data_IF_964144534982
#
_entry.id   IF_964144534982
#
_cell.length_a   1.000
_cell.length_b   1.000
_cell.length_c   1.000
_cell.angle_alpha   90.00
_cell.angle_beta   90.00
_cell.angle_gamma   90.00
#
_symmetry.space_group_name_H-M   'P 1'
#
loop_
_entity.id
_entity.type
_entity.pdbx_description
1 polymer ?
#
# COMPACT_ATOMS: atom_id res chain seq x y z
N UNK A 1 -73.94 5.09 -50.97
CA UNK A 1 -72.84 4.14 -50.25
C UNK A 1 -71.76 4.68 -49.53
N UNK A 2 -72.13 4.39 -47.82
CA UNK A 2 -71.85 3.31 -47.67
C UNK A 2 -70.11 3.07 -46.93
N UNK A 3 -70.66 3.50 -45.63
CA UNK A 3 -69.01 3.47 -44.42
C UNK A 3 -68.40 4.41 -43.65
N UNK A 4 -68.47 4.90 -42.83
CA UNK A 4 -68.27 4.39 -41.62
C UNK A 4 -67.04 3.75 -41.21
N UNK A 5 -66.61 4.31 -39.77
CA UNK A 5 -65.24 3.77 -38.80
C UNK A 5 -64.51 4.18 -38.61
N UNK A 6 -64.14 4.87 -37.85
CA UNK A 6 -63.89 5.01 -35.70
C UNK A 6 -62.18 4.41 -35.81
N UNK A 7 -61.34 5.15 -35.53
CA UNK A 7 -60.14 4.92 -34.74
C UNK A 7 -59.98 6.22 -33.75
N UNK A 8 -60.73 5.62 -32.49
CA UNK A 8 -60.14 4.85 -31.83
C UNK A 8 -59.10 4.93 -31.08
N UNK A 9 -60.04 5.69 -29.59
CA UNK A 9 -58.63 5.86 -28.17
C UNK A 9 -57.77 4.67 -27.79
N UNK A 10 -56.43 4.95 -27.91
CA UNK A 10 -55.44 3.88 -26.76
C UNK A 10 -54.71 5.04 -26.13
N UNK A 11 -55.65 5.32 -25.00
CA UNK A 11 -54.51 5.69 -23.63
C UNK A 11 -54.34 4.58 -22.93
N UNK A 12 -53.03 4.25 -22.95
CA UNK A 12 -52.38 2.95 -22.20
C UNK A 12 -51.36 3.28 -21.55
N UNK A 13 -51.39 3.28 -19.92
CA UNK A 13 -51.12 2.66 -18.79
C UNK A 13 -49.27 3.25 -19.33
N UNK A 14 -48.65 4.56 -18.60
CA UNK A 14 -47.85 4.59 -18.52
C UNK A 14 -47.24 3.93 -16.62
N UNK A 15 -47.21 3.12 -16.14
CA UNK A 15 -47.19 2.65 -15.01
C UNK A 15 -45.61 2.99 -14.61
N UNK A 16 -45.02 3.91 -13.96
CA UNK A 16 -43.64 4.24 -13.49
C UNK A 16 -43.15 2.84 -12.41
N UNK A 17 -42.84 2.31 -12.95
CA UNK A 17 -42.00 0.98 -12.55
C UNK A 17 -40.59 1.97 -11.57
N UNK A 18 -40.89 2.99 -10.80
CA UNK A 18 -39.48 3.49 -9.62
C UNK A 18 -39.78 1.96 -8.68
N UNK A 19 -39.07 1.02 -9.34
CA UNK A 19 -38.33 -0.04 -8.74
C UNK A 19 -37.33 0.70 -8.19
N UNK A 20 -37.57 0.76 -6.58
CA UNK A 20 -36.96 1.47 -5.61
C UNK A 20 -35.83 0.23 -5.53
N UNK A 21 -34.52 0.70 -6.30
CA UNK A 21 -33.46 -0.01 -6.23
C UNK A 21 -32.47 0.21 -4.49
N UNK A 22 -33.49 -0.18 -3.28
CA UNK A 22 -32.82 -0.14 -1.94
C UNK A 22 -31.86 -1.68 -2.23
N UNK A 23 -30.61 -1.14 -2.54
CA UNK A 23 -29.46 -1.96 -2.47
C UNK A 23 -29.27 -2.36 -1.23
N UNK A 24 -28.52 -3.42 -0.50
CA UNK A 24 -28.51 -3.51 0.52
C UNK A 24 -27.83 -2.57 1.05
N UNK A 25 -28.38 -1.51 1.53
CA UNK A 25 -27.62 -0.51 2.95
C UNK A 25 -26.51 -1.07 3.62
N UNK A 26 -25.51 -1.40 3.09
CA UNK A 26 -24.15 -1.81 3.79
C UNK A 26 -23.59 -0.95 5.03
N UNK A 27 -24.36 -1.60 5.95
CA UNK A 27 -24.33 -1.38 7.73
C UNK A 27 -23.12 -0.25 7.27
N UNK A 28 -23.04 0.92 7.48
CA UNK A 28 -21.63 1.60 7.30
C UNK A 28 -20.80 1.06 8.82
N UNK A 29 -20.07 0.82 8.34
CA UNK A 29 -19.36 -0.52 9.64
C UNK A 29 -18.79 0.85 10.95
N UNK A 30 -19.34 0.21 11.90
CA UNK A 30 -19.25 1.38 13.00
C UNK A 30 -18.00 1.86 13.32
N UNK A 31 -17.75 2.93 12.83
CA UNK A 31 -16.05 3.31 12.95
C UNK A 31 -15.24 3.89 11.90
N UNK A 32 -16.32 3.38 10.93
CA UNK A 32 -15.43 3.84 9.43
C UNK A 32 -15.94 5.31 8.93
N UNK A 33 -14.62 5.99 9.37
CA UNK A 33 -14.62 7.21 9.92
C UNK A 33 -13.70 7.91 8.18
N UNK A 34 -13.84 6.85 7.61
CA UNK A 34 -12.93 7.66 6.35
C UNK A 34 -14.04 7.21 4.98
N UNK A 35 -15.17 6.27 4.79
CA UNK A 35 -16.05 6.04 4.23
C UNK A 35 -15.98 5.10 3.09
N UNK A 36 -14.71 4.19 3.25
CA UNK A 36 -14.30 2.93 2.49
C UNK A 36 -14.97 1.75 2.24
N UNK A 37 -15.65 1.67 3.83
CA UNK A 37 -16.53 0.18 3.91
C UNK A 37 -16.07 -0.76 4.63
N UNK A 38 -14.74 -0.21 5.62
CA UNK A 38 -14.00 -0.80 6.69
C UNK A 38 -14.03 0.16 7.82
N UNK A 39 -13.77 -0.68 9.10
CA UNK A 39 -13.82 -0.04 10.19
C UNK A 39 -12.40 0.31 10.47
N UNK A 40 -12.14 1.79 10.64
CA UNK A 40 -10.54 2.20 11.03
C UNK A 40 -9.82 1.85 12.00
N UNK A 41 -10.74 0.89 13.14
CA UNK A 41 -9.74 0.36 13.87
C UNK A 41 -9.38 -1.44 13.35
N UNK A 42 -10.33 -1.90 12.71
CA UNK A 42 -9.85 -2.97 11.74
C UNK A 42 -9.07 -2.97 11.32
N UNK A 43 -8.98 -2.06 10.12
CA UNK A 43 -7.87 -1.04 9.27
C UNK A 43 -6.26 -0.95 10.32
N UNK A 44 -6.35 -0.60 11.26
CA UNK A 44 -5.04 -0.18 11.73
C UNK A 44 -4.24 -1.39 12.39
N UNK A 45 -5.32 -2.23 12.65
CA UNK A 45 -4.88 -3.81 13.36
C UNK A 45 -4.36 -4.58 12.14
N UNK A 46 -4.64 -4.76 11.17
CA UNK A 46 -4.82 -5.61 9.92
C UNK A 46 -3.27 -4.68 8.94
N UNK A 47 -3.28 -3.47 8.86
CA UNK A 47 -1.91 -2.53 8.65
C UNK A 47 -0.94 -3.28 9.40
N UNK A 48 -0.78 -2.86 10.60
CA UNK A 48 0.21 -3.15 11.85
C UNK A 48 0.37 -4.58 12.13
N UNK A 49 -0.29 -5.33 11.83
CA UNK A 49 -0.26 -7.20 12.29
C UNK A 49 0.40 -7.39 11.25
N UNK A 50 0.20 -7.39 10.01
CA UNK A 50 0.75 -7.98 8.63
C UNK A 50 2.12 -7.55 7.62
N UNK A 51 2.60 -6.00 8.45
CA UNK A 51 3.25 -5.78 8.03
C UNK A 51 4.61 -7.16 8.26
N UNK A 52 5.42 -6.90 7.55
CA UNK A 52 6.53 -7.56 6.94
C UNK A 52 8.05 -7.26 8.21
N UNK A 53 8.33 -7.99 8.54
CA UNK A 53 10.20 -7.87 8.19
C UNK A 53 10.73 -7.11 7.27
N UNK A 54 11.43 -5.96 7.51
CA UNK A 54 12.35 -5.54 5.89
C UNK A 54 13.68 -6.04 6.84
N UNK A 55 14.41 -6.73 5.25
CA UNK A 55 15.61 -7.01 5.49
C UNK A 55 16.74 -5.99 5.14
N UNK A 56 18.19 -5.89 5.35
CA UNK A 56 18.70 -4.56 4.77
C UNK A 56 20.11 -5.54 4.65
N UNK A 57 20.99 -4.89 3.65
CA UNK A 57 22.38 -5.27 3.47
C UNK A 57 23.26 -4.92 4.11
N UNK A 58 24.26 -5.34 3.99
CA UNK A 58 25.53 -5.27 5.32
C UNK A 58 26.05 -4.09 4.72
N UNK A 59 26.40 -3.93 3.39
CA UNK A 59 27.10 -2.82 2.71
C UNK A 59 26.13 -1.25 3.07
N UNK A 60 25.43 -1.22 3.38
CA UNK A 60 24.89 -0.34 3.88
C UNK A 60 25.73 1.31 3.94
N UNK A 61 25.74 2.50 3.54
CA UNK A 61 26.22 3.80 3.80
C UNK A 61 26.13 4.35 5.07
N UNK A 62 27.01 4.48 5.58
CA UNK A 62 26.25 5.26 7.28
C UNK A 62 25.46 6.29 7.55
N UNK A 63 24.10 5.94 8.12
CA UNK A 63 23.36 6.87 8.11
C UNK A 63 22.15 6.59 7.03
N UNK A 64 21.98 5.62 6.06
CA UNK A 64 21.31 5.56 4.98
C UNK A 64 19.78 4.62 5.69
N UNK A 65 20.39 3.16 6.55
CA UNK A 65 19.43 2.57 7.14
C UNK A 65 18.71 3.51 8.20
N UNK A 66 19.29 4.63 8.64
CA UNK A 66 19.02 5.32 9.83
C UNK A 66 17.39 5.85 10.02
N UNK A 67 16.84 5.72 10.93
CA UNK A 67 15.20 6.48 11.12
C UNK A 67 15.84 8.20 11.03
N UNK A 68 14.42 9.09 10.53
CA UNK A 68 15.06 10.57 10.58
C UNK A 68 15.27 11.40 11.63
N UNK A 69 15.29 10.31 13.10
CA UNK A 69 15.12 10.77 13.91
C UNK A 69 15.72 9.42 15.19
N UNK A 70 16.68 9.59 15.82
CA UNK A 70 16.88 8.44 16.45
C UNK A 70 15.76 7.59 17.85
N UNK A 71 14.80 8.62 17.83
CA UNK A 71 13.67 8.30 18.87
C UNK A 71 12.83 7.21 18.44
N UNK A 72 12.45 7.10 16.71
CA UNK A 72 11.62 5.85 16.43
C UNK A 72 12.11 5.12 15.28
N UNK A 73 11.98 3.94 15.55
CA UNK A 73 12.40 2.68 14.59
C UNK A 73 12.29 2.97 12.94
N UNK A 74 11.85 3.62 12.43
CA UNK A 74 11.13 3.93 11.41
C UNK A 74 10.00 4.42 10.73
N UNK A 75 9.47 4.64 9.89
CA UNK A 75 7.68 5.17 9.55
C UNK A 75 7.56 4.44 8.28
N UNK A 76 6.49 3.28 8.16
CA UNK A 76 5.23 3.24 7.25
C UNK A 76 4.49 3.63 7.01
N UNK A 77 3.91 3.97 5.75
CA UNK A 77 2.60 4.42 5.82
C UNK A 77 1.97 3.02 5.46
N UNK A 78 0.38 3.19 5.34
CA UNK A 78 -0.46 2.29 5.04
C UNK A 78 -1.62 2.77 4.29
N UNK A 79 -2.56 2.46 3.23
CA UNK A 79 -3.98 2.65 2.96
C UNK A 79 -4.37 1.12 2.94
N UNK A 80 -5.23 0.91 3.92
CA UNK A 80 -5.94 -0.10 3.88
C UNK A 80 -6.98 -0.02 3.23
N UNK A 81 -7.84 -0.93 2.77
CA UNK A 81 -9.52 -0.78 1.38
C UNK A 81 -9.79 -2.21 1.26
N UNK A 82 -11.18 -2.16 1.09
CA UNK A 82 -11.82 -3.01 0.12
C UNK A 82 -11.01 -3.18 -0.94
N UNK A 83 -10.63 -4.68 -1.81
CA UNK A 83 -10.06 -4.72 -2.85
C UNK A 83 -10.34 -4.45 -3.84
N UNK A 84 -9.94 -3.63 -4.76
CA UNK A 84 -11.06 -3.41 -6.05
C UNK A 84 -11.41 -4.50 -7.36
N UNK A 85 -10.22 -4.76 -7.36
CA UNK A 85 -10.94 -6.23 -8.04
C UNK A 85 -11.41 -8.03 -7.33
N UNK A 86 -11.77 -7.35 -5.81
CA UNK A 86 -12.58 -8.34 -4.88
C UNK A 86 -12.92 -7.85 -3.98
N UNK A 87 -14.03 -6.99 -3.92
CA UNK A 87 -14.58 -6.79 -2.78
C UNK A 87 -14.65 -7.38 -1.54
N UNK A 88 -14.48 -8.74 -1.20
CA UNK A 88 -14.54 -9.56 -0.81
C UNK A 88 -12.92 -10.08 0.24
N UNK A 89 -11.90 -9.39 -0.58
CA UNK A 89 -10.16 -9.45 -0.18
C UNK A 89 -10.50 -7.84 -0.25
N UNK A 90 -9.14 -7.69 1.32
CA UNK A 90 -8.73 -6.53 1.14
C UNK A 90 -7.00 -5.96 1.16
N UNK A 91 -7.34 -4.79 -0.15
CA UNK A 91 -5.93 -4.31 -0.74
C UNK A 91 -5.20 -3.30 0.87
N UNK A 92 -4.23 -3.69 0.77
CA UNK A 92 -3.27 -2.95 1.81
C UNK A 92 -1.46 -2.38 0.77
N UNK A 93 -1.86 -1.10 0.46
CA UNK A 93 -1.20 -0.28 0.22
C UNK A 93 0.16 0.30 1.50
N UNK A 94 1.50 -0.26 1.07
CA UNK A 94 2.39 0.58 2.34
C UNK A 94 3.06 1.37 1.30
N UNK A 95 3.45 1.93 2.13
CA UNK A 95 4.93 3.00 1.54
C UNK A 95 5.90 2.78 2.70
N UNK A 96 6.95 2.48 2.25
CA UNK A 96 8.00 2.72 3.81
C UNK A 96 8.77 4.00 2.98
N UNK A 97 9.19 5.12 4.04
CA UNK A 97 9.64 6.05 4.21
C UNK A 97 10.61 6.26 4.23
N UNK A 98 11.82 6.32 3.71
CA UNK A 98 13.20 6.76 3.98
C UNK A 98 13.58 8.24 3.90
N UNK A 99 14.99 8.60 4.66
CA UNK A 99 15.28 10.17 4.72
C UNK A 99 15.87 10.18 3.80
N UNK A 100 16.65 9.27 3.13
CA UNK A 100 17.32 9.46 2.03
C UNK A 100 17.68 8.47 1.05
N UNK A 101 17.93 8.21 -0.12
CA UNK A 101 17.89 7.31 -0.77
C UNK A 101 19.58 8.03 -0.70
N UNK A 102 20.68 6.97 -0.67
CA UNK A 102 22.09 6.99 -0.75
C UNK A 102 22.49 6.85 -2.11
N UNK A 103 22.18 6.22 -3.19
CA UNK A 103 22.38 5.87 -4.42
C UNK A 103 23.44 4.73 -4.09
N UNK A 104 23.45 4.30 -5.32
CA UNK A 104 24.77 3.27 -5.36
C UNK A 104 25.67 3.50 -6.58
N UNK A 105 27.08 2.81 -6.73
CA UNK A 105 28.52 3.32 -7.22
C UNK A 105 28.56 4.41 -8.27
N UNK A 106 27.21 4.25 -9.09
CA UNK A 106 27.11 5.22 -10.55
C UNK A 106 25.99 6.35 -10.18
N UNK A 107 25.90 6.55 -8.74
CA UNK A 107 24.85 8.13 -8.48
C UNK A 107 23.55 7.24 -8.42
N UNK A 108 22.70 8.50 -8.07
CA UNK A 108 20.97 8.24 -7.93
C UNK A 108 20.87 8.89 -6.33
N UNK A 109 21.80 9.12 -5.70
CA UNK A 109 20.99 9.33 -4.33
C UNK A 109 20.33 10.66 -4.06
N UNK A 110 19.25 11.00 -3.62
CA UNK A 110 18.30 11.91 -3.57
C UNK A 110 17.79 11.96 -1.91
N UNK A 111 17.57 13.46 -1.65
CA UNK A 111 16.53 13.86 -0.68
C UNK A 111 15.42 12.51 -0.50
N UNK A 112 14.86 11.89 0.66
CA UNK A 112 13.66 11.16 0.85
C UNK A 112 13.66 9.92 -0.07
N UNK A 113 12.82 8.93 0.27
CA UNK A 113 12.59 7.76 -0.66
C UNK A 113 11.05 7.12 -0.58
N UNK A 114 10.74 6.62 -1.06
CA UNK A 114 8.96 6.25 -1.08
C UNK A 114 8.52 5.02 -1.58
N UNK A 115 9.42 4.10 -0.78
CA UNK A 115 9.24 2.32 -1.47
C UNK A 115 8.08 1.82 -1.41
N UNK A 116 6.87 1.29 -2.61
CA UNK A 116 5.44 1.08 -2.14
C UNK A 116 5.89 -0.56 -2.06
N UNK A 117 5.17 -1.22 -1.42
CA UNK A 117 4.75 -2.43 -1.44
C UNK A 117 3.16 -2.68 -1.31
N UNK A 118 2.63 -3.63 -1.43
CA UNK A 118 1.18 -4.43 -1.55
C UNK A 118 1.18 -5.47 -1.11
N UNK A 119 0.12 -5.78 0.18
CA UNK A 119 -0.46 -6.88 0.27
C UNK A 119 -1.86 -7.36 0.00
N UNK A 120 -2.53 -8.16 -0.41
CA UNK A 120 -3.65 -8.69 -0.58
C UNK A 120 -3.96 -9.41 0.82
N UNK A 121 -4.99 -8.92 1.65
CA UNK A 121 -5.67 -10.34 2.56
C UNK A 121 -6.95 -10.82 2.04
N UNK A 122 -7.18 -12.43 2.56
CA UNK A 122 -8.04 -13.00 2.11
C UNK A 122 -8.95 -13.39 3.40
N UNK A 123 -10.41 -13.48 3.33
CA UNK A 123 -11.21 -14.05 4.51
C UNK A 123 -10.96 -15.30 4.75
N UNK A 124 -10.50 -15.80 6.11
CA UNK A 124 -9.98 -16.66 6.97
C UNK A 124 -10.41 -16.52 8.08
N UNK A 125 -11.84 -17.39 8.66
CA UNK A 125 -12.09 -17.57 10.24
C UNK A 125 -11.59 -17.80 11.34
N UNK A 126 -9.93 -18.86 10.89
CA UNK A 126 -9.46 -19.21 12.13
C UNK A 126 -8.64 -18.12 12.32
N UNK A 127 -8.20 -16.96 11.40
CA UNK A 127 -7.40 -15.83 11.60
C UNK A 127 -7.68 -15.00 12.95
N UNK A 128 -7.39 -14.68 13.83
CA UNK A 128 -7.54 -13.60 14.93
C UNK A 128 -8.21 -11.80 14.66
N UNK A 129 -8.28 -11.97 13.21
CA UNK A 129 -8.73 -10.41 12.79
C UNK A 129 -10.02 -11.06 11.69
N UNK A 130 -10.30 -12.42 11.46
CA UNK A 130 -10.75 -12.64 10.14
C UNK A 130 -9.62 -12.90 9.11
N UNK A 131 -8.89 -12.55 8.72
CA UNK A 131 -8.07 -12.45 7.06
C UNK A 131 -6.66 -12.97 7.52
N UNK A 132 -6.31 -13.66 6.76
CA UNK A 132 -5.22 -14.34 6.19
C UNK A 132 -4.16 -13.52 4.82
N UNK A 133 -2.60 -13.28 4.79
CA UNK A 133 -2.05 -13.06 4.25
C UNK A 133 -1.99 -13.48 2.76
N UNK A 134 -2.72 -13.06 1.72
CA UNK A 134 -3.00 -14.13 0.19
C UNK A 134 -1.61 -13.83 -0.43
N UNK A 135 -1.45 -12.97 -0.83
CA UNK A 135 -0.33 -12.41 -1.38
C UNK A 135 0.47 -10.84 -1.51
N UNK A 136 1.32 -10.63 -1.88
CA UNK A 136 2.91 -9.60 -1.31
C UNK A 136 2.95 -9.27 -3.24
N UNK A 137 3.18 -7.97 -3.27
CA UNK A 137 3.59 -7.51 -4.25
C UNK A 137 4.63 -6.57 -3.67
N UNK A 138 5.76 -6.41 -4.72
CA UNK A 138 7.11 -5.36 -4.28
C UNK A 138 7.10 -4.57 -5.94
N UNK A 139 7.54 -3.39 -6.04
CA UNK A 139 7.68 -2.56 -7.06
C UNK A 139 9.04 -1.80 -7.05
N UNK A 140 10.44 -1.80 -7.16
CA UNK A 140 11.40 -0.58 -7.07
C UNK A 140 11.35 -0.18 -8.35
N UNK A 141 11.92 0.69 -8.02
CA UNK A 141 12.27 1.53 -9.20
C UNK A 141 11.13 2.04 -10.51
N UNK A 142 10.24 2.21 -9.68
CA UNK A 142 8.98 2.32 -10.61
C UNK A 142 8.94 3.13 -11.22
N UNK A 143 8.16 3.61 -12.55
CA UNK A 143 8.36 4.45 -13.58
C UNK A 143 9.46 4.76 -14.64
N UNK A 144 10.97 4.30 -13.95
CA UNK A 144 12.06 3.80 -14.79
C UNK A 144 12.36 3.05 -15.46
N UNK A 145 13.61 3.08 -16.38
CA UNK A 145 13.61 1.39 -17.28
C UNK A 145 14.47 0.75 -16.21
N UNK A 146 14.87 0.68 -15.05
CA UNK A 146 14.83 -0.27 -13.94
C UNK A 146 13.85 -0.72 -13.61
N UNK A 147 12.71 -0.40 -13.54
CA UNK A 147 11.56 -0.76 -12.77
C UNK A 147 11.08 -2.66 -12.86
N UNK A 148 11.63 -2.94 -11.44
CA UNK A 148 11.19 -4.36 -11.44
C UNK A 148 10.21 -4.41 -10.37
N UNK A 149 9.18 -5.62 -10.72
CA UNK A 149 7.82 -6.35 -10.10
C UNK A 149 8.45 -7.50 -10.01
N UNK A 150 7.67 -8.02 -8.21
CA UNK A 150 7.87 -9.20 -8.10
C UNK A 150 6.72 -9.52 -7.14
N UNK A 151 5.68 -10.72 -7.36
CA UNK A 151 4.77 -10.93 -6.76
C UNK A 151 4.91 -12.39 -6.04
N UNK A 152 4.25 -12.61 -4.84
CA UNK A 152 4.09 -13.68 -4.00
C UNK A 152 2.56 -14.20 -3.74
N UNK A 153 2.40 -15.61 -3.71
CA UNK A 153 1.35 -16.03 -2.96
C UNK A 153 1.63 -16.50 -1.91
N UNK A 154 1.01 -16.30 -0.51
CA UNK A 154 1.37 -16.61 0.35
C UNK A 154 0.09 -17.57 1.44
N UNK A 155 -0.82 -18.39 0.47
CA UNK A 155 -1.20 -19.07 1.12
C UNK A 155 -2.34 -18.79 2.04
N UNK A 156 -2.54 -17.54 2.30
CA UNK A 156 -3.76 -17.10 2.69
C UNK A 156 -2.90 -17.17 4.55
N UNK A 157 -1.75 -16.87 5.18
CA UNK A 157 -1.05 -17.50 6.38
C UNK A 157 -1.36 -16.26 7.43
N UNK A 158 -2.36 -16.84 8.08
CA UNK A 158 -2.57 -15.95 9.59
C UNK A 158 -1.54 -15.63 10.45
N UNK A 159 -0.04 -16.10 10.12
CA UNK A 159 0.76 -15.60 10.69
C UNK A 159 1.73 -14.92 10.09
N UNK A 160 1.62 -14.60 8.83
CA UNK A 160 2.18 -13.60 7.79
C UNK A 160 2.30 -12.08 8.43
N UNK A 161 3.33 -11.30 8.96
CA UNK A 161 3.54 -10.39 9.37
C UNK A 161 4.80 -10.51 10.96
N UNK A 162 5.25 -9.68 11.46
CA UNK A 162 5.75 -9.68 12.41
C UNK A 162 5.49 -9.34 13.66
N UNK A 163 4.20 -8.67 13.60
CA UNK A 163 3.29 -8.69 15.21
C UNK A 163 2.38 -9.60 14.96
N UNK A 164 1.98 -10.74 13.81
CA UNK A 164 1.46 -11.68 13.89
C UNK A 164 2.50 -12.98 14.04
N UNK A 165 3.44 -13.11 14.54
CA UNK A 165 4.18 -14.09 14.81
C UNK A 165 5.23 -14.34 13.35
N UNK A 166 4.93 -13.86 12.77
CA UNK A 166 5.77 -14.78 11.44
C UNK A 166 7.72 -14.34 11.47
N UNK A 167 7.88 -15.35 10.90
CA UNK A 167 9.57 -15.43 11.25
C UNK A 167 10.19 -14.32 10.19
N UNK A 168 11.12 -13.89 10.93
CA UNK A 168 11.78 -12.92 9.89
C UNK A 168 12.44 -13.18 8.55
N UNK A 169 12.34 -15.03 8.65
CA UNK A 169 12.91 -15.51 7.19
C UNK A 169 11.83 -16.38 6.53
N UNK A 170 10.48 -15.76 7.10
CA UNK A 170 8.96 -15.69 6.36
C UNK A 170 8.11 -14.69 5.51
N UNK A 171 8.14 -14.19 6.42
CA UNK A 171 7.14 -12.66 6.24
C UNK A 171 8.43 -11.42 6.52
N UNK A 172 8.65 -11.60 4.91
CA UNK A 172 10.12 -10.89 4.45
C UNK A 172 9.76 -10.09 3.41
N UNK A 173 9.96 -8.55 3.32
CA UNK A 173 10.59 -8.30 2.02
C UNK A 173 11.98 -7.51 2.37
N UNK A 174 12.93 -7.57 1.21
CA UNK A 174 14.32 -6.67 0.87
C UNK A 174 14.48 -5.68 0.92
N UNK A 175 15.10 -4.91 1.23
CA UNK A 175 15.85 -3.32 0.51
C UNK A 175 16.94 -3.43 0.07
N UNK A 176 17.00 -2.77 -0.91
CA UNK A 176 18.25 -2.56 -1.97
C UNK A 176 19.44 -2.01 -0.53
N UNK A 177 20.75 -2.51 -0.85
CA UNK A 177 21.80 -2.04 -0.58
C UNK A 177 21.67 0.11 -0.83
N UNK A 178 21.87 0.53 0.56
CA UNK A 178 22.01 2.35 0.34
C UNK A 178 20.10 2.56 -0.41
N UNK A 179 19.22 1.68 0.01
CA UNK A 179 17.93 2.12 0.04
C UNK A 179 17.37 2.48 -1.41
N UNK A 180 17.14 1.60 -2.45
CA UNK A 180 17.10 1.66 -4.12
C UNK A 180 15.89 0.96 -4.67
N UNK A 181 15.34 0.28 -3.33
CA UNK A 181 14.08 -0.35 -4.02
C UNK A 181 13.74 -1.28 -2.71
N UNK A 182 12.62 -1.82 -2.69
CA UNK A 182 11.85 -3.06 -2.35
C UNK A 182 11.73 -4.24 -2.91
N UNK A 183 12.06 -5.64 -2.24
CA UNK A 183 12.04 -6.52 -3.89
C UNK A 183 10.93 -7.44 -2.22
N UNK A 184 10.62 -8.72 -2.92
CA UNK A 184 10.18 -9.38 -1.79
C UNK A 184 11.04 -11.15 -2.02
N UNK A 185 11.92 -10.53 -3.07
CA UNK A 185 12.68 -11.95 -2.87
C UNK A 185 13.98 -11.42 -3.06
N UNK A 186 15.39 -12.62 -2.39
CA UNK A 186 16.47 -11.82 -2.42
C UNK A 186 17.32 -11.90 -4.16
N UNK A 187 16.64 -12.79 -4.99
CA UNK A 187 16.93 -13.12 -6.50
C UNK A 187 16.23 -12.28 -7.34
N UNK A 188 15.26 -11.73 -6.49
CA UNK A 188 14.52 -10.54 -7.21
C UNK A 188 14.93 -9.13 -7.36
N UNK A 189 15.80 -9.06 -6.42
CA UNK A 189 16.76 -7.56 -5.81
C UNK A 189 18.20 -8.02 -6.13
N UNK A 190 18.89 -9.26 -6.44
CA UNK A 190 20.26 -9.25 -7.40
C UNK A 190 19.89 -8.90 -9.04
N UNK A 191 18.67 -9.34 -9.34
CA UNK A 191 18.24 -9.03 -10.77
C UNK A 191 17.91 -7.58 -10.83
N UNK A 192 17.62 -6.85 -9.96
CA UNK A 192 17.50 -5.57 -9.71
C UNK A 192 18.59 -4.59 -10.46
N UNK A 193 18.22 -3.69 -11.43
CA UNK A 193 18.52 -2.48 -12.07
C UNK A 193 19.76 -3.26 -12.83
N UNK A 194 19.08 -4.05 -13.54
CA UNK A 194 20.48 -5.14 -14.55
C UNK A 194 21.79 -5.56 -13.66
N UNK A 195 21.27 -6.17 -12.28
CA UNK A 195 22.34 -6.78 -11.06
C UNK A 195 22.88 -5.54 -10.85
N UNK A 196 22.71 -4.40 -10.48
CA UNK A 196 22.97 -3.56 -9.85
C UNK A 196 22.29 -3.26 -8.32
N UNK A 197 21.22 -3.80 -7.83
CA UNK A 197 20.50 -3.69 -6.81
C UNK A 197 21.14 -4.97 -5.74
N UNK A 198 21.65 -4.95 -4.85
CA UNK A 198 21.70 -5.65 -3.85
C UNK A 198 21.24 -6.19 -2.74
N UNK A 199 20.94 -7.29 -1.99
CA UNK A 199 20.61 -7.23 -1.02
C UNK A 199 21.28 -8.02 -0.05
N UNK A 200 20.84 -8.47 1.67
CA UNK A 200 20.84 -9.88 2.22
C UNK A 200 20.06 -9.74 3.19
N UNK A 201 20.10 -10.55 4.47
CA UNK A 201 19.75 -11.41 5.60
C UNK A 201 20.52 -10.46 6.56
N UNK A 202 21.28 -9.57 6.41
CA UNK A 202 22.31 -8.94 7.52
C UNK A 202 21.79 -8.26 9.13
N UNK A 203 20.47 -7.45 8.90
CA UNK A 203 19.85 -7.13 9.34
C UNK A 203 18.36 -6.72 9.30
N UNK A 204 17.34 -6.50 10.48
CA UNK A 204 16.42 -5.83 10.41
C UNK A 204 16.27 -4.54 10.87
N UNK A 205 15.31 -3.57 10.41
CA UNK A 205 15.07 -2.62 11.45
C UNK A 205 13.38 -2.75 11.22
N UNK A 206 13.09 -1.84 12.79
CA UNK A 206 11.64 -1.80 12.88
C UNK A 206 10.87 -0.76 11.83
N UNK A 207 9.87 -1.19 12.38
CA UNK A 207 8.71 0.08 11.44
C UNK A 207 7.94 0.45 12.25
N UNK A 208 7.22 1.79 12.58
CA UNK A 208 5.88 2.26 13.07
C UNK A 208 5.02 2.40 11.89
N UNK A 209 4.04 2.03 12.17
CA UNK A 209 3.10 1.28 10.85
C UNK A 209 1.95 2.36 10.70
N UNK A 210 1.67 3.36 10.31
CA UNK A 210 0.53 4.40 10.28
C UNK A 210 -0.72 3.97 9.15
N UNK A 211 -1.87 3.91 9.52
CA UNK A 211 -2.86 4.06 8.55
C UNK A 211 -3.14 5.10 8.29
N UNK A 212 -2.76 5.77 6.89
CA UNK A 212 -3.28 7.17 6.79
C UNK A 212 -4.81 7.51 5.91
N UNK A 213 -5.48 6.04 6.11
CA UNK A 213 -7.06 6.91 5.72
C UNK A 213 -7.16 6.79 4.12
N UNK A 214 -7.99 7.76 3.62
CA UNK A 214 -8.22 8.01 2.32
C UNK A 214 -8.20 9.58 1.31
N UNK A 215 -7.94 9.65 0.48
CA UNK A 215 -7.28 11.25 -0.05
C UNK A 215 -8.73 11.89 0.22
N UNK A 216 -9.22 11.58 0.13
CA UNK A 216 -10.80 12.40 0.66
C UNK A 216 -11.27 12.56 1.58
N UNK A 217 -10.75 11.63 2.76
CA UNK A 217 -10.95 11.34 4.07
C UNK A 217 -10.00 11.10 4.95
N UNK A 218 -8.91 11.90 4.79
CA UNK A 218 -7.46 11.81 5.79
C UNK A 218 -7.69 11.06 7.08
N UNK A 219 -7.00 10.53 7.24
CA UNK A 219 -6.87 10.39 8.85
C UNK A 219 -5.36 10.71 9.51
N UNK A 220 -4.31 10.42 8.51
CA UNK A 220 -3.14 11.54 9.17
C UNK A 220 -2.82 12.13 7.32
N UNK A 221 -2.51 13.32 7.37
CA UNK A 221 -1.87 14.12 6.87
C UNK A 221 -0.39 14.61 7.08
N UNK A 222 -0.17 15.48 7.77
CA UNK A 222 0.67 15.87 8.05
C UNK A 222 2.34 14.94 9.12
N UNK A 223 3.35 14.77 8.78
CA UNK A 223 4.08 13.68 8.89
C UNK A 223 5.19 14.36 9.84
N UNK A 224 5.20 15.64 10.55
CA UNK A 224 5.91 16.09 11.63
C UNK A 224 6.19 15.10 13.03
N UNK A 225 4.83 14.43 13.47
CA UNK A 225 4.93 13.78 14.48
C UNK A 225 4.90 12.06 14.17
N UNK A 226 5.46 12.13 12.71
CA UNK A 226 6.04 10.70 11.96
C UNK A 226 7.02 10.90 11.35
N UNK A 227 8.41 11.49 12.00
CA UNK A 227 9.75 11.64 11.76
C UNK A 227 10.16 12.36 10.30
N UNK A 228 8.86 13.38 9.82
CA UNK A 228 8.82 13.84 8.86
C UNK A 228 8.89 15.51 8.76
N UNK A 229 9.32 16.48 9.44
CA UNK A 229 8.83 17.68 9.71
C UNK A 229 8.62 18.33 8.10
N UNK A 230 7.47 18.80 8.35
CA UNK A 230 6.67 19.88 6.79
C UNK A 230 6.41 18.57 5.21
N UNK A 231 6.90 17.54 5.35
CA UNK A 231 6.26 16.82 4.69
C UNK A 231 4.54 16.03 4.79
N UNK A 232 4.10 15.80 3.65
CA UNK A 232 2.51 15.33 3.84
C UNK A 232 2.28 14.00 3.24
N UNK A 233 1.34 13.07 3.62
CA UNK A 233 0.96 12.06 2.82
C UNK A 233 0.37 12.08 1.22
N UNK A 234 -0.50 13.37 2.04
CA UNK A 234 -1.89 13.22 0.60
C UNK A 234 -1.38 14.57 -0.17
N UNK A 235 0.08 15.12 -0.12
CA UNK A 235 0.13 16.41 -0.59
C UNK A 235 0.52 15.82 -2.42
N UNK A 236 0.46 16.94 -3.19
CA UNK A 236 0.77 16.46 -4.47
C UNK A 236 2.66 17.13 -4.93
N UNK A 237 2.89 17.23 -3.70
CA UNK A 237 4.49 17.37 -3.76
C UNK A 237 5.45 15.98 -3.88
N UNK A 238 6.50 16.35 -3.81
CA UNK A 238 7.91 15.26 -3.88
C UNK A 238 8.43 15.15 -2.72
N UNK A 239 8.03 13.93 -1.75
CA UNK A 239 8.79 13.56 -0.53
C UNK A 239 9.90 13.92 -0.46
N UNK A 240 10.87 14.92 -0.06
CA UNK A 240 12.29 14.94 0.31
C UNK A 240 12.78 14.39 1.44
N UNK A 241 12.12 13.64 2.12
CA UNK A 241 12.49 13.09 3.55
C UNK A 241 12.83 14.33 4.93
N UNK A 242 11.89 15.77 4.86
CA UNK A 242 12.35 16.21 5.51
C UNK A 242 13.89 16.86 5.20
N UNK A 243 14.64 17.05 4.04
CA UNK A 243 15.59 17.10 4.16
C UNK A 243 15.62 18.23 2.75
N UNK A 244 16.43 18.73 1.84
CA UNK A 244 16.70 19.77 0.92
C UNK A 244 15.92 19.22 -0.44
N UNK A 245 14.99 20.16 -0.76
CA UNK A 245 14.18 19.63 -2.21
C UNK A 245 14.76 19.66 -3.67
N UNK A 246 16.32 18.92 -3.29
CA UNK A 246 17.20 19.20 -4.78
C UNK A 246 16.88 17.97 -5.91
N UNK A 247 16.65 17.19 -5.08
CA UNK A 247 16.15 16.06 -5.71
C UNK A 247 15.40 14.99 -5.00
N UNK A 248 14.49 14.24 -5.49
CA UNK A 248 12.99 14.39 -4.62
C UNK A 248 12.53 12.66 -5.19
N UNK A 249 12.45 11.83 -4.58
CA UNK A 249 11.57 10.25 -5.02
C UNK A 249 10.08 10.26 -5.32
N UNK A 250 9.81 11.20 -5.65
CA UNK A 250 8.31 11.37 -6.34
C UNK A 250 7.41 11.01 -4.99
N UNK A 251 6.14 11.38 -4.86
CA UNK A 251 5.25 11.80 -4.25
C UNK A 251 4.70 10.37 -3.68
N UNK A 252 4.12 10.03 -2.52
CA UNK A 252 3.64 9.26 -1.34
C UNK A 252 1.95 9.27 -2.01
N UNK A 253 1.43 10.38 -2.19
CA UNK A 253 0.06 10.28 -2.40
C UNK A 253 0.13 9.30 -3.94
N UNK A 254 0.86 9.20 -4.72
CA UNK A 254 1.00 9.00 -6.29
C UNK A 254 1.23 7.04 -5.91
N UNK A 255 1.98 7.04 -5.02
CA UNK A 255 1.94 5.04 -4.67
C UNK A 255 0.94 4.95 -3.88
N UNK A 256 0.05 5.62 -2.89
CA UNK A 256 -1.14 5.05 -2.10
C UNK A 256 -1.81 4.85 -3.39
N UNK A 257 -2.53 6.03 -4.10
CA UNK A 257 -3.36 5.65 -5.07
C UNK A 257 -3.44 4.75 -6.36
N UNK A 258 -1.93 3.97 -6.40
CA UNK A 258 -1.53 3.58 -7.36
C UNK A 258 -2.25 1.44 -7.05
N UNK A 259 -3.76 1.73 -8.18
CA UNK A 259 -3.97 0.58 -8.18
C UNK A 259 -2.92 -0.84 -9.10
N UNK A 260 -2.12 0.06 -9.84
CA UNK A 260 -1.49 -0.74 -10.58
C UNK A 260 0.17 -1.27 -9.45
N UNK A 261 -0.02 -1.04 -8.51
CA UNK A 261 0.59 -1.49 -7.49
C UNK A 261 0.13 -2.05 -6.70
N UNK A 262 -0.88 -2.66 -7.00
CA UNK A 262 -1.40 -3.70 -5.52
C UNK A 262 -1.05 -5.04 -6.06
N UNK A 263 -1.00 -6.18 -5.69
CA UNK A 263 -0.77 -7.72 -5.18
C UNK A 263 -2.07 -7.92 -5.42
N UNK A 264 -2.06 -9.17 -6.30
CA UNK A 264 -3.18 -9.36 -6.91
C UNK A 264 -4.66 -10.03 -5.90
N UNK A 265 -5.95 -9.69 -6.25
CA UNK A 265 -6.92 -9.77 -5.82
C UNK A 265 -7.75 -11.40 -6.07
N UNK A 266 -7.28 -12.04 -7.21
CA UNK A 266 -7.80 -13.41 -7.91
C UNK A 266 -6.73 -14.72 -8.03
#
# INVERSE_FOLDING_TARGET
MKRHLLRGLLASLLVLFTAMMSGPAQAQAAGDGDGDGLDDALEDTLAARHFPWVWFDSGEDSGCTDPATSSNPGTALARVRPHPADPGKIAIMYTILYRQDCGDWFGGGHSGDVEPFALTLAPRADCPNGYGAFALKTTAHQGTAFEHTDERLLGNDCAWGRNAGGSPYVARIYSAENKHGNYASLGSCEDGALGNDHCSESFTRQYAVHNVGEDGARRIDELSGHQFPGEYAWSPVPFSGSLDRGSDAGMIRTKLLSDGLLARGF
#
